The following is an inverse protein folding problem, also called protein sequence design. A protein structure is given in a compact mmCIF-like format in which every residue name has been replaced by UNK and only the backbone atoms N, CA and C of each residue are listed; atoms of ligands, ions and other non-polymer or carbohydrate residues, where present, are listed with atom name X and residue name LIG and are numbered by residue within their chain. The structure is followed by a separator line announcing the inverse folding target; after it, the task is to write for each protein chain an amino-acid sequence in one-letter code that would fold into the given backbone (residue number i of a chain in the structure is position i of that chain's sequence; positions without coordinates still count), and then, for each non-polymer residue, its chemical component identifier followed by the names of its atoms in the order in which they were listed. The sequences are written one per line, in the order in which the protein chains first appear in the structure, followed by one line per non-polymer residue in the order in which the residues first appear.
data_IF_032413063340
#
_entry.id   IF_032413063340
#
_cell.length_a   1.000
_cell.length_b   1.000
_cell.length_c   1.000
_cell.angle_alpha   90.00
_cell.angle_beta   90.00
_cell.angle_gamma   90.00
#
_symmetry.space_group_name_H-M   'P 1'
#
loop_
_entity.id
_entity.type
_entity.pdbx_description
1 polymer ?
#
# COMPACT_ATOMS: atom_id res chain seq x y z
N UNK A 1 -5.67 -2.52 19.61
CA UNK A 1 -6.05 -2.73 17.86
C UNK A 1 -6.71 -0.99 17.37
N UNK A 2 -7.35 -0.30 17.82
CA UNK A 2 -8.10 0.56 17.23
C UNK A 2 -7.46 2.22 17.51
N UNK A 3 -6.10 2.31 18.23
CA UNK A 3 -5.42 3.18 18.53
C UNK A 3 -3.57 3.16 18.10
N UNK A 4 -3.92 1.64 17.26
CA UNK A 4 -2.32 1.46 16.40
C UNK A 4 -2.03 2.32 15.94
N UNK A 5 -0.88 3.49 15.88
CA UNK A 5 -0.46 3.90 14.33
C UNK A 5 -1.11 3.58 13.21
N UNK A 6 -0.63 2.14 12.66
CA UNK A 6 -0.52 1.77 11.54
C UNK A 6 -2.21 1.11 11.06
N UNK A 7 -3.10 1.47 11.51
CA UNK A 7 -4.19 1.41 11.94
C UNK A 7 -4.94 2.86 11.91
N UNK A 8 -4.61 4.15 11.52
CA UNK A 8 -4.84 5.01 11.15
C UNK A 8 -4.61 5.26 9.36
N UNK A 9 -6.12 5.61 9.21
CA UNK A 9 -6.12 5.48 7.58
C UNK A 9 -5.53 6.95 6.52
N UNK A 10 -5.59 7.80 7.67
CA UNK A 10 -4.55 9.11 7.36
C UNK A 10 -3.41 9.44 8.17
N UNK A 11 -2.40 8.85 7.57
CA UNK A 11 -0.84 9.23 8.35
C UNK A 11 -0.66 10.41 7.43
N UNK A 12 -0.45 11.57 8.39
CA UNK A 12 0.17 12.40 7.65
C UNK A 12 1.86 12.55 6.82
N UNK A 13 1.85 12.83 5.32
CA UNK A 13 2.77 13.07 5.08
C UNK A 13 4.15 13.56 5.95
N UNK A 14 5.60 12.82 5.51
CA UNK A 14 6.45 14.02 6.22
C UNK A 14 6.79 15.09 5.43
N UNK A 15 7.00 16.03 6.22
CA UNK A 15 7.06 17.81 5.69
C UNK A 15 7.95 17.95 5.16
N UNK A 16 8.86 17.80 5.31
CA UNK A 16 10.37 18.46 5.45
C UNK A 16 11.63 18.17 4.52
N UNK A 17 11.92 16.62 3.99
CA UNK A 17 12.53 16.42 2.96
C UNK A 17 12.29 15.09 2.58
N UNK A 18 11.50 14.42 1.59
CA UNK A 18 11.48 13.43 0.96
C UNK A 18 13.17 12.37 0.35
N UNK A 19 13.89 13.25 0.22
CA UNK A 19 14.81 12.34 -0.39
C UNK A 19 16.45 12.81 0.37
N UNK A 20 17.13 12.18 0.83
CA UNK A 20 18.70 12.85 1.94
C UNK A 20 19.58 12.05 0.58
N UNK A 21 20.73 12.73 0.33
CA UNK A 21 21.98 12.07 0.31
C UNK A 21 22.86 11.61 0.68
N UNK A 22 23.83 10.57 0.48
CA UNK A 22 23.81 9.39 0.92
C UNK A 22 25.19 8.65 0.57
N UNK A 23 26.09 8.21 1.46
CA UNK A 23 27.20 6.98 0.52
C UNK A 23 26.74 5.94 -0.71
N UNK A 24 26.79 5.92 -1.69
CA UNK A 24 26.40 4.80 -2.30
C UNK A 24 26.90 3.87 -2.77
N UNK A 25 26.87 2.86 -2.68
CA UNK A 25 27.42 1.46 -2.85
C UNK A 25 26.59 0.51 -3.47
N UNK A 26 27.70 -0.51 -3.84
CA UNK A 26 26.54 -1.74 -4.73
C UNK A 26 25.52 -2.70 -3.70
N UNK A 27 26.01 -2.62 -2.62
CA UNK A 27 24.80 -2.93 -1.32
C UNK A 27 23.58 -2.32 -1.82
N UNK A 28 23.82 -0.88 -1.58
CA UNK A 28 22.22 -0.22 -1.56
C UNK A 28 21.81 0.17 -2.85
N UNK A 29 22.67 0.09 -3.92
CA UNK A 29 22.08 -0.08 -5.23
C UNK A 29 21.49 -1.49 -5.26
N UNK A 30 21.66 -2.57 -5.04
CA UNK A 30 20.88 -3.90 -4.77
C UNK A 30 19.48 -3.90 -4.04
N UNK A 31 19.60 -2.93 -2.89
CA UNK A 31 18.79 -3.04 -1.77
C UNK A 31 17.51 -2.48 -2.91
N UNK A 32 18.17 -1.04 -3.14
CA UNK A 32 17.01 -0.38 -3.32
C UNK A 32 16.78 -0.97 -5.09
N UNK A 33 17.15 -1.77 -5.33
CA UNK A 33 16.35 -2.55 -6.90
C UNK A 33 15.41 -3.47 -6.44
N UNK A 34 15.90 -4.21 -5.38
CA UNK A 34 15.25 -5.07 -4.35
C UNK A 34 13.47 -4.63 -4.16
N UNK A 35 13.73 -3.25 -3.72
CA UNK A 35 12.26 -2.90 -2.49
C UNK A 35 11.51 -2.27 -4.04
N UNK A 36 12.49 -1.69 -5.00
CA UNK A 36 11.53 -1.47 -6.16
C UNK A 36 10.70 -2.46 -7.36
N UNK A 37 11.52 -3.69 -7.13
CA UNK A 37 11.02 -4.52 -7.76
C UNK A 37 9.61 -5.57 -6.91
N UNK A 38 9.76 -5.29 -5.63
CA UNK A 38 8.89 -5.91 -5.01
C UNK A 38 7.54 -4.98 -5.07
N UNK A 39 7.86 -3.49 -5.38
CA UNK A 39 6.49 -2.86 -5.14
C UNK A 39 5.96 -2.52 -6.46
N UNK A 40 7.05 -3.15 -8.05
CA UNK A 40 6.26 -3.58 -8.80
C UNK A 40 5.37 -4.47 -8.84
N UNK A 41 5.35 -5.68 -7.86
CA UNK A 41 4.44 -6.97 -7.90
C UNK A 41 3.60 -6.23 -7.31
N UNK A 42 3.74 -5.30 -5.90
CA UNK A 42 1.87 -5.13 -5.12
C UNK A 42 1.51 -4.37 -5.97
N UNK A 43 2.29 -3.37 -6.90
CA UNK A 43 1.24 -2.75 -7.64
C UNK A 43 0.31 -3.36 -8.77
N UNK A 44 0.83 -4.15 -9.70
CA UNK A 44 0.40 -5.25 -10.51
C UNK A 44 -0.69 -6.46 -9.68
N UNK A 45 -0.38 -6.24 -8.67
CA UNK A 45 -1.68 -7.14 -7.45
C UNK A 45 -2.54 -6.48 -7.09
N UNK A 46 -2.82 -5.00 -6.88
CA UNK A 46 -4.08 -3.65 -6.61
C UNK A 46 -4.20 -3.58 -7.65
N UNK A 47 -3.62 -3.42 -8.88
CA UNK A 47 -4.29 -3.00 -10.19
C UNK A 47 -4.95 -4.27 -11.07
N UNK A 48 -4.99 -5.29 -10.40
CA UNK A 48 -5.23 -6.58 -11.05
C UNK A 48 -7.11 -6.24 -11.28
N UNK A 49 -7.09 -7.01 -12.71
CA UNK A 49 -8.85 -6.71 -13.16
C UNK A 49 -9.46 -7.69 -12.54
N UNK A 50 -9.00 -8.87 -11.69
CA UNK A 50 -9.51 -9.52 -11.14
C UNK A 50 -9.73 -9.16 -9.67
N UNK A 51 -9.05 -8.98 -9.32
CA UNK A 51 -9.73 -8.14 -7.66
C UNK A 51 -10.45 -6.65 -7.93
N UNK A 52 -10.44 -6.26 -8.92
CA UNK A 52 -11.75 -4.82 -9.31
C UNK A 52 -12.94 -5.36 -10.12
N UNK A 53 -12.93 -6.86 -10.54
CA UNK A 53 -14.13 -7.13 -10.77
C UNK A 53 -14.90 -7.68 -9.48
N UNK A 54 -14.25 -8.09 -8.41
CA UNK A 54 -14.55 -8.58 -7.29
C UNK A 54 -15.22 -7.74 -6.92
N UNK A 55 -14.32 -6.59 -6.33
CA UNK A 55 -14.80 -5.40 -5.50
C UNK A 55 -16.00 -5.15 -6.25
N UNK A 56 -16.61 -4.51 -7.38
CA UNK A 56 -17.13 -4.31 -8.44
C UNK A 56 -18.93 -5.45 -7.81
N UNK A 57 -18.56 -6.91 -8.16
CA UNK A 57 -19.42 -7.42 -7.98
C UNK A 57 -20.02 -7.21 -6.17
N UNK A 58 -19.13 -7.33 -5.36
CA UNK A 58 -19.36 -7.29 -4.05
C UNK A 58 -19.86 -5.73 -3.75
N UNK A 59 -19.94 -4.94 -4.66
CA UNK A 59 -20.57 -3.59 -4.24
C UNK A 59 -22.09 -3.71 -4.67
N UNK A 60 -22.44 -4.58 -6.18
CA UNK A 60 -23.63 -5.04 -6.52
C UNK A 60 -24.27 -5.70 -6.23
N UNK A 61 -23.63 -6.83 -5.43
CA UNK A 61 -24.81 -7.68 -4.14
C UNK A 61 -25.05 -7.10 -3.22
N UNK A 62 -24.03 -6.02 -2.98
CA UNK A 62 -24.56 -5.10 -1.26
C UNK A 62 -25.51 -4.26 -1.67
N UNK A 63 -25.67 -3.78 -3.24
CA UNK A 63 -26.92 -2.90 -3.05
C UNK A 63 -28.29 -3.27 -3.73
N UNK A 64 -28.03 -5.07 -4.39
CA UNK A 64 -29.40 -5.36 -4.26
C UNK A 64 -29.99 -6.20 -3.10
N UNK A 65 -29.04 -7.21 -1.77
CA UNK A 65 -29.38 -7.03 -1.46
C UNK A 65 -29.50 -6.28 0.18
N UNK A 66 -29.62 -5.13 0.12
CA UNK A 66 -29.15 -4.24 0.82
C UNK A 66 -30.90 -3.93 1.66
N UNK A 67 -32.08 -4.17 0.63
CA UNK A 67 -33.25 -4.60 1.33
C UNK A 67 -33.68 -6.03 1.99
N UNK A 68 -33.51 -6.72 1.11
CA UNK A 68 -33.98 -8.24 1.71
C UNK A 68 -33.76 -8.59 2.48
N UNK A 69 -32.00 -8.35 2.77
CA UNK A 69 -31.18 -9.02 3.90
C UNK A 69 -30.40 -8.51 5.16
N UNK A 70 -31.13 -7.27 5.27
CA UNK A 70 -30.57 -6.29 6.70
C UNK A 70 -30.19 -6.59 7.81
N UNK A 71 -30.75 -7.81 8.18
CA UNK A 71 -30.99 -9.10 9.69
C UNK A 71 -29.92 -9.96 9.29
N UNK A 72 -29.57 -10.04 7.91
CA UNK A 72 -28.37 -11.91 7.71
C UNK A 72 -27.27 -11.57 8.44
N UNK A 73 -26.62 -12.17 9.12
CA UNK A 73 -25.49 -12.62 9.78
C UNK A 73 -23.93 -12.61 8.16
N UNK A 74 -24.27 -13.11 7.41
CA UNK A 74 -23.00 -12.99 5.96
C UNK A 74 -23.60 -11.27 5.42
N UNK A 75 -24.84 -11.03 5.27
CA UNK A 75 -25.02 -10.27 4.54
C UNK A 75 -24.14 -8.88 5.63
N UNK A 76 -24.28 -8.88 6.77
CA UNK A 76 -23.46 -7.78 7.63
C UNK A 76 -21.85 -8.30 7.31
N UNK A 77 -21.45 -9.68 7.31
CA UNK A 77 -19.80 -9.89 7.01
C UNK A 77 -19.29 -9.29 5.72
N UNK A 78 -20.28 -9.35 4.59
CA UNK A 78 -20.23 -8.54 3.15
C UNK A 78 -19.54 -7.16 3.93
N UNK A 79 -20.59 -6.09 4.13
CA UNK A 79 -20.51 -5.22 4.47
C UNK A 79 -19.10 -4.73 5.43
N UNK A 80 -18.89 -5.69 6.03
CA UNK A 80 -17.39 -5.76 7.08
C UNK A 80 -16.39 -6.05 5.89
N UNK A 81 -16.82 -6.61 4.79
CA UNK A 81 -15.34 -6.57 3.66
C UNK A 81 -15.85 -5.59 2.76
N UNK A 82 -16.53 -4.93 3.36
CA UNK A 82 -16.56 -3.76 2.03
C UNK A 82 -15.99 -2.69 2.53
N UNK A 83 -15.99 -2.59 4.02
CA UNK A 83 -15.34 -1.36 4.94
C UNK A 83 -14.27 -1.86 4.78
N UNK A 84 -13.14 -2.60 4.91
CA UNK A 84 -12.01 -2.86 4.48
C UNK A 84 -11.53 -2.63 3.27
N UNK A 85 -12.25 -3.06 2.36
CA UNK A 85 -11.37 -2.88 1.24
C UNK A 85 -12.31 -0.90 0.82
N UNK A 86 -13.08 -0.19 1.24
CA UNK A 86 -13.02 0.98 1.22
C UNK A 86 -11.76 1.85 1.89
N UNK A 87 -11.32 1.06 3.07
CA UNK A 87 -10.12 1.23 4.35
C UNK A 87 -8.67 1.25 3.26
N UNK A 88 -8.79 -0.29 2.37
CA UNK A 88 -7.74 -0.01 1.72
C UNK A 88 -7.31 0.60 0.83
N UNK A 89 -8.43 1.25 0.23
CA UNK A 89 -8.89 2.42 -1.11
C UNK A 89 -8.45 3.57 -0.75
N UNK A 90 -9.02 4.24 1.01
CA UNK A 90 -8.54 5.64 1.44
C UNK A 90 -6.90 5.46 2.25
N UNK A 91 -6.41 4.33 1.92
CA UNK A 91 -4.89 4.25 2.34
C UNK A 91 -3.92 4.62 1.18
N UNK A 92 -4.69 4.91 -0.07
CA UNK A 92 -3.97 5.64 -1.06
C UNK A 92 -2.81 4.79 -1.47
N UNK A 93 -2.27 3.76 -1.35
CA UNK A 93 -1.04 2.77 -1.45
C UNK A 93 -0.06 3.21 -2.47
N UNK A 94 -1.32 2.75 -3.77
CA UNK A 94 -0.36 3.23 -5.18
C UNK A 94 0.17 4.50 -5.32
N UNK A 95 -0.51 5.52 -4.86
CA UNK A 95 0.16 7.23 -4.88
C UNK A 95 1.48 7.14 -3.91
N UNK A 96 1.74 6.42 -2.94
CA UNK A 96 2.95 6.43 -2.14
C UNK A 96 4.07 5.37 -2.51
N UNK A 97 3.26 4.61 -3.25
CA UNK A 97 4.41 3.39 -3.81
C UNK A 97 4.76 4.27 -5.25
N UNK A 98 4.10 4.80 -5.85
CA UNK A 98 4.56 6.31 -7.12
C UNK A 98 5.60 6.79 -6.39
N UNK A 99 5.06 7.51 -5.24
CA UNK A 99 6.20 9.02 -4.77
C UNK A 99 7.86 7.71 -4.55
N UNK A 100 7.49 6.61 -4.14
CA UNK A 100 8.76 5.78 -3.74
C UNK A 100 9.41 5.87 -4.99
N UNK A 101 9.25 5.69 -6.11
CA UNK A 101 9.54 5.44 -7.23
C UNK A 101 10.23 6.83 -8.09
N UNK A 102 9.73 7.50 -7.72
CA UNK A 102 9.94 9.22 -7.83
C UNK A 102 11.31 9.40 -7.19
N UNK A 103 11.04 9.05 -5.96
CA UNK A 103 11.91 9.37 -4.72
C UNK A 103 13.70 8.40 -5.10
N UNK A 104 13.38 7.64 -5.73
CA UNK A 104 14.50 6.40 -6.28
C UNK A 104 15.17 6.53 -7.39
N UNK A 105 16.59 6.53 -6.90
CA UNK A 105 17.58 6.82 -8.71
C UNK A 105 17.10 5.77 -9.45
N UNK A 106 17.06 6.75 -10.45
CA UNK A 106 16.86 6.01 -11.88
C UNK A 106 18.23 5.37 -12.16
N UNK A 107 18.03 4.13 -13.42
CA UNK A 107 19.09 3.67 -13.81
C UNK A 107 20.67 4.24 -13.92
N UNK A 108 19.92 5.09 -14.20
CA UNK A 108 21.04 6.59 -14.95
C UNK A 108 22.18 7.09 -13.51
N UNK A 109 20.85 7.67 -12.59
CA UNK A 109 21.35 8.14 -11.45
C UNK A 109 22.08 6.89 -10.47
N UNK A 110 21.49 6.06 -10.55
CA UNK A 110 22.05 4.60 -9.68
C UNK A 110 23.64 4.03 -10.43
N UNK A 111 24.11 4.47 -11.31
CA UNK A 111 25.50 4.44 -12.22
C UNK A 111 26.20 5.61 -11.93
N UNK A 112 25.88 6.74 -12.30
CA UNK A 112 26.33 7.88 -11.92
C UNK A 112 26.72 8.19 -10.27
N UNK A 113 26.22 7.83 -9.22
CA UNK A 113 25.72 7.83 -7.67
C UNK A 113 26.65 7.02 -7.32
N UNK A 114 26.99 5.82 -7.98
CA UNK A 114 28.11 4.16 -7.67
C UNK A 114 29.31 4.74 -8.23
N UNK A 115 29.84 5.66 -9.12
CA UNK A 115 30.86 6.61 -9.80
C UNK A 115 31.26 7.66 -8.62
N UNK A 116 30.31 8.35 -8.27
CA UNK A 116 30.55 9.40 -7.41
C UNK A 116 31.00 9.10 -5.80
N UNK A 117 30.03 8.00 -5.63
CA UNK A 117 30.34 7.60 -4.18
C UNK A 117 28.85 7.89 -3.37
N UNK A 118 27.98 8.97 -4.52
CA UNK A 118 27.03 9.68 -3.55
C UNK A 118 25.76 9.61 -4.25
N UNK A 119 24.11 9.56 -3.48
CA UNK A 119 23.10 8.88 -4.71
C UNK A 119 22.09 10.10 -3.74
N UNK A 120 20.73 10.48 -4.31
CA UNK A 120 19.87 10.76 -3.14
C UNK A 120 19.03 9.42 -3.28
N UNK A 121 18.46 9.59 -2.42
CA UNK A 121 17.05 8.07 -1.87
C UNK A 121 16.42 8.93 -1.03
N UNK A 122 15.43 7.68 -0.65
CA UNK A 122 14.05 8.44 -0.39
C UNK A 122 14.60 8.76 1.49
N UNK A 123 14.54 9.15 2.19
CA UNK A 123 14.56 9.82 3.53
C UNK A 123 13.84 8.66 4.35
N UNK A 124 14.34 9.01 5.72
CA UNK A 124 14.35 7.75 6.62
C UNK A 124 12.76 8.17 7.43
N UNK A 125 12.76 9.54 7.14
CA UNK A 125 10.96 9.80 7.51
C UNK A 125 9.90 9.17 6.56
N UNK A 126 10.28 9.41 5.35
CA UNK A 126 9.29 9.19 4.00
C UNK A 126 9.47 7.65 4.06
N UNK A 127 10.08 6.59 4.56
CA UNK A 127 10.46 5.28 4.31
C UNK A 127 10.11 4.41 5.52
N UNK A 128 9.91 5.08 6.95
CA UNK A 128 8.73 4.91 8.27
C UNK A 128 7.41 5.07 7.45
N UNK A 129 6.89 6.16 6.94
CA UNK A 129 5.76 6.50 6.46
C UNK A 129 5.34 5.32 5.87
N UNK A 130 5.98 5.27 4.81
CA UNK A 130 5.59 4.06 3.92
C UNK A 130 5.09 2.72 4.39
N UNK A 131 6.13 2.42 5.20
CA UNK A 131 6.05 1.33 6.03
C UNK A 131 5.11 0.95 6.92
N UNK A 132 4.55 2.34 7.75
CA UNK A 132 3.41 2.58 8.43
C UNK A 132 1.87 2.06 7.38
N UNK A 133 1.98 2.44 5.98
CA UNK A 133 0.87 2.06 5.21
C UNK A 133 0.92 0.83 4.67
N UNK A 134 1.97 0.19 4.27
CA UNK A 134 2.01 -0.85 3.49
C UNK A 134 1.89 -1.91 5.40
N UNK A 135 2.23 -1.83 6.17
CA UNK A 135 1.59 -2.47 7.15
C UNK A 135 0.38 -2.58 7.89
N UNK A 136 -0.58 -0.96 7.68
CA UNK A 136 -1.55 -0.87 7.70
C UNK A 136 -2.69 -1.75 6.55
N UNK A 137 -2.12 -1.12 5.25
CA UNK A 137 -2.60 -2.49 4.07
C UNK A 137 -2.82 -3.53 3.99
N UNK A 138 -1.45 -4.15 4.72
CA UNK A 138 -1.20 -5.82 4.97
C UNK A 138 -2.20 -6.37 6.34
N UNK A 139 -2.69 -5.61 7.41
CA UNK A 139 -3.78 -5.61 7.94
C UNK A 139 -5.24 -5.49 7.54
N UNK A 140 -5.28 -4.67 6.94
CA UNK A 140 -6.43 -4.86 6.30
C UNK A 140 -6.94 -5.74 5.06
N UNK A 141 -6.18 -6.32 4.06
CA UNK A 141 -6.38 -7.17 2.87
C UNK A 141 -6.35 -8.78 4.05
N UNK A 142 -5.72 -8.79 5.12
CA UNK A 142 -5.86 -10.02 6.07
C UNK A 142 -7.16 -9.87 7.21
N UNK A 143 -7.51 -8.79 7.59
CA UNK A 143 -8.83 -8.45 8.08
C UNK A 143 -10.21 -9.25 6.99
N UNK A 144 -9.59 -8.77 5.78
CA UNK A 144 -10.77 -8.82 4.21
C UNK A 144 -11.31 -10.08 4.32
N UNK A 145 -9.49 -11.06 4.60
CA UNK A 145 -9.61 -12.36 4.15
C UNK A 145 -10.33 -13.40 5.29
N UNK A 146 -10.10 -12.92 6.59
CA UNK A 146 -10.34 -13.22 7.67
C UNK A 146 -12.07 -13.83 7.61
N UNK A 147 -12.71 -12.02 7.31
CA UNK A 147 -14.12 -11.68 7.16
C UNK A 147 -14.46 -12.84 6.11
N UNK A 148 -13.71 -12.77 5.09
CA UNK A 148 -14.47 -14.08 3.61
C UNK A 148 -14.56 -15.09 4.25
N UNK A 149 -13.35 -15.59 4.94
CA UNK A 149 -13.40 -17.12 5.05
C UNK A 149 -14.38 -17.78 5.97
N UNK A 150 -15.36 -17.00 6.81
CA UNK A 150 -16.11 -16.95 7.56
C UNK A 150 -17.68 -16.79 7.61
N UNK A 151 -17.72 -16.06 6.49
CA UNK A 151 -18.68 -16.10 5.96
C UNK A 151 -19.33 -17.38 5.35
#
# INVERSE_FOLDING_TARGET
MAGEPWNRVNIPFPSAVSSVRIPFNSTTDASVKAVLGEKDHVLKLTQSEILQTEIRVLYKLLYILSNSYRGNKTFQGLKQVEQCINRLKMMKLEAALNDLTELSPNRIQSQLGRSAGECDVPSQPFLEWLCLRVLGAGHLMSCSLSRCSRA
#
